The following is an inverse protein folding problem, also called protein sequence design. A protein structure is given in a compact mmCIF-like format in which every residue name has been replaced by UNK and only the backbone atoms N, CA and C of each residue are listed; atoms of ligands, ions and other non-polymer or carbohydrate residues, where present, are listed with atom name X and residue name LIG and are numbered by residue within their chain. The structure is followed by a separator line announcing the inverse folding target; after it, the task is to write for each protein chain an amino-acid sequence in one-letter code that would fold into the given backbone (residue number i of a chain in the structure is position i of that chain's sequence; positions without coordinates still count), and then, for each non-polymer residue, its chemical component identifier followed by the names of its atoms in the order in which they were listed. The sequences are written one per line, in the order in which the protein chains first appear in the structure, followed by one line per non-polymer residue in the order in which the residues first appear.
data_IF_702808196673
#
_entry.id   IF_702808196673
#
_cell.length_a   1.000
_cell.length_b   1.000
_cell.length_c   1.000
_cell.angle_alpha   90.00
_cell.angle_beta   90.00
_cell.angle_gamma   90.00
#
_symmetry.space_group_name_H-M   'P 1'
#
loop_
_entity.id
_entity.type
_entity.pdbx_description
1 polymer ?
#
# COMPACT_ATOMS: atom_id res chain seq x y z
N UNK A 1 -38.94 -35.02 2.65
CA UNK A 1 -38.81 -34.13 2.76
C UNK A 1 -37.53 -33.42 2.79
N UNK A 2 -36.93 -32.68 1.47
CA UNK A 2 -35.86 -32.01 1.51
C UNK A 2 -35.47 -31.64 2.64
N UNK A 3 -34.30 -31.68 3.43
CA UNK A 3 -34.21 -30.33 4.22
C UNK A 3 -33.42 -29.26 3.54
N UNK A 4 -34.43 -28.39 3.48
CA UNK A 4 -33.91 -27.52 2.76
C UNK A 4 -32.83 -26.70 2.96
N UNK A 5 -32.86 -26.41 4.43
CA UNK A 5 -31.69 -26.16 5.10
C UNK A 5 -30.57 -26.58 4.79
N UNK A 6 -30.05 -27.69 4.86
CA UNK A 6 -28.89 -28.75 4.09
C UNK A 6 -28.34 -28.22 3.00
N UNK A 7 -29.23 -28.28 1.98
CA UNK A 7 -28.75 -27.79 0.86
C UNK A 7 -28.94 -26.20 0.84
N UNK A 8 -29.09 -25.21 1.14
CA UNK A 8 -28.88 -24.01 1.38
C UNK A 8 -27.55 -24.02 1.64
N UNK A 9 -27.34 -24.77 3.36
CA UNK A 9 -25.80 -24.74 3.97
C UNK A 9 -24.86 -25.02 2.75
N UNK A 10 -25.05 -26.07 2.05
CA UNK A 10 -23.99 -26.64 0.91
C UNK A 10 -23.92 -25.49 -0.14
N UNK A 11 -24.93 -24.98 -0.61
CA UNK A 11 -25.11 -24.01 -1.56
C UNK A 11 -23.90 -22.85 -1.28
N UNK A 12 -24.31 -22.57 -0.52
CA UNK A 12 -23.66 -21.66 0.49
C UNK A 12 -22.12 -21.46 0.44
N UNK A 13 -21.96 -22.60 1.16
CA UNK A 13 -20.35 -23.28 0.91
C UNK A 13 -19.60 -23.24 -0.33
N UNK A 14 -20.04 -24.01 -1.23
CA UNK A 14 -19.65 -24.21 -2.23
C UNK A 14 -19.35 -22.89 -3.14
N UNK A 15 -20.67 -21.67 -3.50
CA UNK A 15 -19.91 -20.76 -3.43
C UNK A 15 -20.01 -19.10 -2.94
N UNK A 16 -18.91 -20.13 -1.67
CA UNK A 16 -18.39 -18.91 -0.73
C UNK A 16 -19.76 -17.50 -0.25
N UNK A 17 -20.74 -17.78 -0.36
CA UNK A 17 -21.51 -16.50 -0.20
C UNK A 17 -21.66 -15.69 -1.36
N UNK A 18 -21.23 -16.13 -2.58
CA UNK A 18 -21.49 -15.31 -3.37
C UNK A 18 -22.88 -13.80 -3.65
N UNK A 19 -23.62 -14.63 -3.15
CA UNK A 19 -24.72 -13.73 -3.43
C UNK A 19 -24.80 -12.56 -2.59
N UNK A 20 -23.69 -12.69 -1.84
CA UNK A 20 -23.55 -11.71 -0.88
C UNK A 20 -22.75 -10.13 -1.63
N UNK A 21 -22.81 -9.18 -1.98
CA UNK A 21 -21.61 -8.73 -2.64
C UNK A 21 -20.40 -7.79 -1.65
N UNK A 22 -19.71 -7.18 -2.47
CA UNK A 22 -18.48 -6.93 -1.63
C UNK A 22 -18.51 -5.89 -0.79
N UNK A 23 -17.95 -6.07 0.52
CA UNK A 23 -18.09 -5.00 1.34
C UNK A 23 -18.35 -5.24 2.93
N UNK A 24 -18.54 -4.60 3.85
CA UNK A 24 -19.39 -4.68 4.92
C UNK A 24 -20.73 -4.73 4.68
N UNK A 25 -21.06 -6.27 5.45
CA UNK A 25 -22.79 -6.15 5.95
C UNK A 25 -22.76 -6.33 7.14
N UNK A 26 -24.10 -5.59 7.41
CA UNK A 26 -24.79 -5.87 8.63
C UNK A 26 -25.72 -7.56 8.95
N UNK A 27 -25.59 -7.98 9.71
CA UNK A 27 -25.76 -9.58 9.68
C UNK A 27 -27.47 -10.01 9.21
N UNK A 28 -28.33 -8.70 9.54
CA UNK A 28 -29.93 -8.86 9.12
C UNK A 28 -29.75 -8.93 7.14
N UNK A 29 -28.62 -7.91 6.93
CA UNK A 29 -29.11 -7.29 4.99
C UNK A 29 -28.38 -8.56 4.62
N UNK A 30 -27.28 -9.80 4.93
CA UNK A 30 -27.34 -11.04 4.99
C UNK A 30 -28.06 -11.93 4.71
N UNK A 31 -29.19 -11.73 5.53
CA UNK A 31 -30.30 -12.57 5.35
C UNK A 31 -31.24 -12.29 4.36
N UNK A 32 -31.36 -11.02 4.36
CA UNK A 32 -32.77 -10.72 3.09
C UNK A 32 -32.03 -10.55 1.72
N UNK A 33 -30.67 -10.71 1.66
CA UNK A 33 -29.69 -11.23 0.51
C UNK A 33 -30.10 -12.58 0.03
N UNK A 34 -29.61 -13.52 1.09
CA UNK A 34 -29.78 -14.88 1.02
C UNK A 34 -31.36 -15.40 0.53
N UNK A 35 -32.25 -15.12 1.47
CA UNK A 35 -33.71 -14.96 1.15
C UNK A 35 -34.23 -14.53 -0.17
N UNK A 36 -33.76 -13.91 -0.98
CA UNK A 36 -34.10 -12.95 -2.07
C UNK A 36 -33.09 -13.91 -2.95
N UNK A 37 -32.04 -14.53 -3.17
CA UNK A 37 -31.30 -15.50 -3.71
C UNK A 37 -31.80 -16.75 -3.76
N UNK A 38 -32.20 -17.51 -2.45
CA UNK A 38 -32.74 -18.69 -2.50
C UNK A 38 -33.94 -19.30 -1.78
N UNK A 39 -34.92 -18.03 -2.27
CA UNK A 39 -36.34 -18.09 -1.34
C UNK A 39 -36.68 -19.54 -1.06
N UNK A 40 -36.57 -20.52 -1.66
CA UNK A 40 -37.45 -21.86 -2.01
C UNK A 40 -36.66 -22.65 -0.57
N UNK A 41 -35.57 -22.00 -0.51
CA UNK A 41 -34.67 -22.70 1.07
C UNK A 41 -34.92 -22.06 2.30
N UNK A 42 -35.70 -20.59 2.35
CA UNK A 42 -35.33 -19.89 3.67
C UNK A 42 -36.66 -19.96 3.79
N UNK A 43 -37.31 -21.30 4.77
CA UNK A 43 -38.24 -21.53 5.15
C UNK A 43 -38.16 -21.08 6.90
N UNK A 44 -39.43 -20.15 7.44
CA UNK A 44 -39.68 -19.60 8.16
C UNK A 44 -40.05 -19.90 9.10
N UNK A 45 -40.87 -21.43 8.97
CA UNK A 45 -41.87 -22.08 9.35
C UNK A 45 -41.06 -23.22 10.18
N UNK A 46 -39.66 -23.90 9.99
CA UNK A 46 -38.59 -24.74 10.16
C UNK A 46 -37.63 -23.76 11.44
N UNK A 47 -38.37 -23.71 13.00
CA UNK A 47 -37.17 -23.05 14.10
C UNK A 47 -36.23 -24.25 14.48
N UNK A 48 -35.30 -23.26 15.17
CA UNK A 48 -33.84 -23.91 15.25
C UNK A 48 -34.05 -24.49 16.12
N UNK A 49 -35.06 -24.89 17.06
CA UNK A 49 -35.42 -25.61 18.72
C UNK A 49 -36.13 -27.09 17.95
N UNK A 50 -36.67 -27.06 17.10
CA UNK A 50 -37.26 -28.31 16.33
C UNK A 50 -36.17 -29.01 15.84
N UNK A 51 -35.35 -28.76 14.86
CA UNK A 51 -34.20 -29.06 14.42
C UNK A 51 -32.55 -29.47 14.59
N UNK A 52 -32.59 -28.44 15.59
CA UNK A 52 -30.81 -28.40 16.35
C UNK A 52 -31.27 -28.29 17.88
N UNK A 53 -29.81 -28.60 18.76
CA UNK A 53 -29.95 -28.40 19.77
C UNK A 53 -30.05 -26.83 20.60
N UNK A 54 -30.35 -25.92 19.64
CA UNK A 54 -30.39 -24.37 20.22
C UNK A 54 -31.98 -24.41 20.46
N UNK A 55 -31.99 -23.76 21.89
CA UNK A 55 -33.48 -23.54 22.31
C UNK A 55 -33.98 -22.40 21.78
N UNK A 56 -33.25 -22.01 20.56
CA UNK A 56 -33.38 -20.49 19.47
C UNK A 56 -35.14 -20.94 18.95
N UNK A 57 -35.89 -19.38 18.74
CA UNK A 57 -36.86 -19.61 17.94
C UNK A 57 -36.89 -19.23 16.98
N UNK A 58 -35.34 -18.49 16.65
CA UNK A 58 -35.28 -17.79 15.16
C UNK A 58 -35.33 -19.13 14.10
N UNK A 59 -35.45 -18.79 12.30
CA UNK A 59 -35.90 -19.75 11.64
C UNK A 59 -33.91 -20.26 11.47
N UNK A 60 -34.73 -21.93 10.83
CA UNK A 60 -33.03 -22.77 10.91
C UNK A 60 -32.15 -22.23 9.64
N UNK A 61 -32.73 -21.55 8.56
CA UNK A 61 -32.18 -21.63 7.71
C UNK A 61 -31.07 -20.23 8.11
N UNK A 62 -31.59 -18.94 9.13
CA UNK A 62 -30.57 -18.20 9.19
C UNK A 62 -29.37 -18.76 10.65
N UNK A 63 -29.65 -19.69 11.19
CA UNK A 63 -28.64 -20.98 11.86
C UNK A 63 -27.84 -21.35 11.29
N UNK A 64 -27.96 -21.93 9.84
CA UNK A 64 -27.36 -22.32 8.76
C UNK A 64 -26.12 -21.57 8.23
N UNK A 65 -27.19 -20.22 7.96
CA UNK A 65 -25.93 -18.86 7.20
C UNK A 65 -24.84 -19.06 8.05
N UNK A 66 -25.44 -18.46 9.51
CA UNK A 66 -24.13 -18.24 10.43
C UNK A 66 -23.15 -19.05 10.68
N UNK A 67 -23.50 -20.69 10.20
CA UNK A 67 -22.80 -21.58 10.99
C UNK A 67 -21.57 -21.49 9.30
N UNK A 68 -21.89 -21.15 8.07
CA UNK A 68 -21.41 -21.03 7.00
C UNK A 68 -20.45 -20.04 7.29
N UNK A 69 -20.92 -18.61 7.67
CA UNK A 69 -20.22 -17.73 7.83
C UNK A 69 -19.12 -18.03 8.54
N UNK A 70 -19.40 -19.01 9.96
CA UNK A 70 -18.03 -19.11 10.63
C UNK A 70 -17.26 -20.02 10.10
N UNK A 71 -17.49 -21.14 9.58
CA UNK A 71 -16.88 -22.14 8.68
C UNK A 71 -16.11 -21.46 7.60
N UNK A 72 -16.48 -20.57 6.83
CA UNK A 72 -15.44 -19.98 5.78
C UNK A 72 -14.53 -18.96 6.66
N UNK A 73 -15.08 -18.65 7.37
CA UNK A 73 -13.90 -17.43 8.51
C UNK A 73 -13.00 -17.92 9.17
N UNK A 74 -12.80 -19.22 9.18
CA UNK A 74 -11.62 -20.14 9.46
C UNK A 74 -10.97 -21.11 8.50
N UNK A 75 -11.40 -20.70 7.05
CA UNK A 75 -10.37 -21.11 5.95
C UNK A 75 -10.06 -19.93 5.48
N UNK A 76 -8.65 -20.32 4.86
CA UNK A 76 -7.45 -19.80 4.58
C UNK A 76 -7.40 -19.41 2.98
N UNK A 77 -7.63 -18.14 2.36
CA UNK A 77 -7.41 -17.34 1.57
C UNK A 77 -9.74 -17.26 1.45
N UNK A 78 -10.26 -17.53 2.43
CA UNK A 78 -11.13 -17.04 2.05
C UNK A 78 -11.61 -15.92 2.22
N UNK A 79 -12.95 -15.72 1.24
CA UNK A 79 -13.54 -13.49 1.42
C UNK A 79 -13.90 -13.33 2.10
N UNK A 80 -14.08 -13.92 3.92
CA UNK A 80 -14.99 -13.29 4.58
C UNK A 80 -14.23 -13.36 5.94
N UNK A 81 -13.99 -12.05 6.28
CA UNK A 81 -13.52 -11.73 7.28
C UNK A 81 -13.81 -10.88 8.40
N UNK A 82 -13.74 -11.02 9.62
CA UNK A 82 -14.69 -10.79 10.86
C UNK A 82 -13.71 -9.43 11.00
N UNK A 83 -13.93 -8.18 10.58
CA UNK A 83 -13.09 -6.75 11.32
C UNK A 83 -14.22 -6.34 12.48
N UNK A 84 -14.00 -5.56 12.54
CA UNK A 84 -13.72 -4.60 13.87
C UNK A 84 -15.27 -3.85 13.41
N UNK A 85 -16.19 -3.52 12.72
CA UNK A 85 -17.56 -3.22 12.29
C UNK A 85 -18.17 -3.94 11.80
N UNK A 86 -18.18 -5.64 11.90
CA UNK A 86 -19.06 -7.16 11.75
C UNK A 86 -18.44 -7.69 10.74
N UNK A 87 -18.93 -8.24 9.50
CA UNK A 87 -18.46 -8.94 8.49
C UNK A 87 -17.66 -8.18 7.04
N UNK A 88 -17.08 -8.61 7.11
CA UNK A 88 -16.36 -8.21 5.57
C UNK A 88 -16.13 -9.03 4.59
N UNK A 89 -16.65 -8.84 3.48
CA UNK A 89 -16.67 -10.08 2.11
C UNK A 89 -16.03 -9.12 0.97
N UNK A 90 -14.74 -9.98 0.58
CA UNK A 90 -13.92 -9.50 -0.08
C UNK A 90 -14.24 -9.85 -1.60
N UNK A 91 -14.05 -9.56 -2.54
CA UNK A 91 -14.39 -9.69 -4.16
C UNK A 91 -13.79 -10.97 -4.83
N UNK A 92 -14.96 -11.44 -5.09
CA UNK A 92 -14.10 -13.03 -5.37
C UNK A 92 -13.26 -13.02 -6.54
N UNK A 93 -13.45 -12.36 -7.22
CA UNK A 93 -13.04 -12.26 -9.07
C UNK A 93 -11.42 -11.41 -8.33
N UNK A 94 -10.73 -11.11 -7.45
CA UNK A 94 -9.88 -9.75 -7.30
C UNK A 94 -9.07 -10.19 -6.30
N UNK A 95 -7.62 -10.33 -6.57
CA UNK A 95 -6.90 -10.70 -5.34
C UNK A 95 -6.57 -9.54 -4.51
N UNK A 96 -7.17 -9.77 -3.30
CA UNK A 96 -7.09 -8.66 -2.01
C UNK A 96 -5.75 -9.18 -1.17
N UNK A 97 -4.93 -8.22 -1.28
CA UNK A 97 -3.22 -8.68 -0.24
C UNK A 97 -3.48 -8.57 1.22
N UNK A 98 -2.90 -9.35 2.07
CA UNK A 98 -2.94 -9.12 3.53
C UNK A 98 -2.12 -8.26 3.94
N UNK A 99 -2.03 -7.76 4.45
CA UNK A 99 -1.55 -6.10 5.17
C UNK A 99 -0.26 -6.71 5.79
N UNK A 100 1.13 -6.21 5.23
CA UNK A 100 2.25 -6.75 5.51
C UNK A 100 2.51 -6.20 7.16
N UNK A 101 3.37 -7.03 8.15
CA UNK A 101 3.51 -6.27 9.24
C UNK A 101 4.29 -5.06 9.49
N UNK A 102 4.93 -4.81 8.32
CA UNK A 102 5.93 -4.16 7.91
C UNK A 102 5.34 -3.14 6.79
N UNK A 103 5.78 -1.78 6.89
CA UNK A 103 4.61 -0.96 5.90
C UNK A 103 5.66 -0.84 4.78
N UNK A 104 7.04 -0.99 4.81
CA UNK A 104 7.30 -0.95 3.80
C UNK A 104 7.71 -1.93 2.64
N UNK A 105 6.98 -3.17 3.28
CA UNK A 105 6.65 -4.38 2.46
C UNK A 105 5.07 -4.22 1.62
N UNK A 106 4.80 -3.30 1.60
CA UNK A 106 3.88 -2.45 0.83
C UNK A 106 4.14 -2.87 -0.99
N UNK A 107 3.29 -3.81 -1.66
CA UNK A 107 3.85 -4.14 -3.45
C UNK A 107 3.19 -2.80 -4.03
N UNK A 108 3.65 -2.16 -4.96
CA UNK A 108 2.54 -1.11 -5.92
C UNK A 108 1.64 -2.00 -6.75
N UNK A 109 0.60 -1.60 -6.96
CA UNK A 109 -0.32 -2.43 -7.22
C UNK A 109 -1.40 -3.15 -6.83
N UNK A 110 -0.56 -3.71 -6.11
CA UNK A 110 -1.50 -4.82 -4.88
C UNK A 110 -2.67 -3.86 -4.56
N UNK A 111 -4.03 -4.76 -3.76
CA UNK A 111 -4.94 -4.14 -3.37
C UNK A 111 -4.90 -4.85 -2.07
N UNK A 112 -5.48 -3.48 -1.10
CA UNK A 112 -5.75 -3.80 0.36
C UNK A 112 -6.84 -3.69 0.72
N UNK A 113 -7.42 -3.76 1.59
CA UNK A 113 -8.43 -3.94 2.68
C UNK A 113 -8.08 -2.27 3.86
N UNK A 114 -8.55 -1.27 3.45
CA UNK A 114 -8.48 -0.14 3.89
C UNK A 114 -8.87 -0.55 5.15
N UNK A 115 -10.01 -0.93 6.02
CA UNK A 115 -10.64 -1.42 6.63
C UNK A 115 -9.68 -1.70 7.92
N UNK A 116 -9.15 -2.83 7.47
CA UNK A 116 -8.23 -3.39 8.11
C UNK A 116 -6.26 -2.97 8.46
N UNK A 117 -6.35 -2.46 7.41
CA UNK A 117 -5.16 -1.20 7.12
C UNK A 117 -5.18 -0.58 8.69
N UNK A 118 -6.49 0.17 8.99
CA UNK A 118 -6.37 0.84 10.31
C UNK A 118 -7.19 -0.15 11.33
N UNK A 119 -7.21 -1.10 11.06
CA UNK A 119 -7.36 -2.14 12.86
C UNK A 119 -6.03 -2.45 12.97
N UNK A 120 -4.85 -2.42 12.45
CA UNK A 120 -3.54 -2.66 12.41
C UNK A 120 -2.70 -1.55 12.68
N UNK A 121 -3.14 -0.27 11.89
CA UNK A 121 -2.20 0.48 12.14
C UNK A 121 -2.58 1.47 12.64
N UNK A 122 -3.75 1.80 13.04
CA UNK A 122 -4.60 3.15 13.45
C UNK A 122 -4.50 4.25 12.57
N UNK A 123 -4.78 5.09 13.41
CA UNK A 123 -5.25 6.46 12.22
C UNK A 123 -6.59 7.14 12.17
N UNK A 124 -7.20 7.65 11.03
CA UNK A 124 -8.17 8.29 11.03
C UNK A 124 -8.50 7.41 9.55
N UNK A 125 -10.25 6.65 9.67
CA UNK A 125 -10.38 5.71 8.74
C UNK A 125 -11.18 6.52 8.10
N UNK A 126 -12.07 7.50 7.87
CA UNK A 126 -12.73 8.18 6.73
C UNK A 126 -11.91 9.39 6.56
N UNK A 127 -10.69 9.31 6.83
CA UNK A 127 -10.03 10.83 6.09
C UNK A 127 -9.05 10.60 5.06
N UNK A 128 -9.03 11.62 4.01
CA UNK A 128 -8.13 11.43 3.49
C UNK A 128 -6.91 11.05 3.79
N UNK A 129 -5.93 11.79 4.28
CA UNK A 129 -5.14 12.10 5.35
C UNK A 129 -5.34 11.01 6.46
N UNK A 130 -4.33 10.17 6.40
CA UNK A 130 -4.31 9.47 8.12
C UNK A 130 -3.02 9.92 8.51
N UNK A 131 -2.90 9.88 10.02
CA UNK A 131 -1.81 9.75 10.78
C UNK A 131 -1.53 9.44 12.28
N UNK A 132 -1.27 7.92 11.42
CA UNK A 132 -1.33 6.81 12.55
C UNK A 132 -0.41 7.24 13.81
N UNK A 133 -0.38 7.11 15.23
CA UNK A 133 -0.14 7.58 16.30
C UNK A 133 1.23 7.27 16.87
N UNK A 134 0.94 5.66 16.59
CA UNK A 134 2.15 4.84 17.05
C UNK A 134 3.05 4.30 15.80
N UNK A 135 2.92 4.64 14.33
CA UNK A 135 3.86 4.78 13.37
C UNK A 135 4.29 5.70 13.02
N UNK A 136 5.53 5.43 11.86
CA UNK A 136 6.46 6.92 12.18
C UNK A 136 6.15 6.60 9.97
N UNK A 137 4.83 7.02 9.56
CA UNK A 137 4.28 6.93 8.51
C UNK A 137 3.45 7.78 8.85
N UNK A 138 2.85 8.64 7.33
CA UNK A 138 1.04 8.97 7.29
C UNK A 138 0.75 8.20 5.93
N UNK A 139 -0.86 8.23 5.80
CA UNK A 139 -0.98 7.16 4.76
C UNK A 139 -2.65 8.22 4.07
N UNK A 140 -1.95 8.00 2.61
CA UNK A 140 -2.95 9.30 1.74
C UNK A 140 -3.46 8.45 1.39
N UNK A 141 -5.42 8.58 1.06
CA UNK A 141 -6.00 8.39 0.05
C UNK A 141 -6.58 9.45 -0.50
N UNK A 142 -6.62 8.34 -2.01
CA UNK A 142 -7.49 9.11 -3.49
C UNK A 142 -8.72 8.75 -3.88
N UNK A 143 -9.56 8.93 -4.61
CA UNK A 143 -10.17 8.39 -5.35
C UNK A 143 -11.56 9.37 -5.49
N UNK A 144 -12.77 8.95 -6.33
CA UNK A 144 -13.42 9.57 -7.26
C UNK A 144 -14.69 9.94 -6.14
N UNK A 145 -15.09 9.35 -4.62
CA UNK A 145 -15.37 10.13 -3.55
C UNK A 145 -15.05 11.58 -3.83
N UNK A 146 -13.79 11.99 -3.76
CA UNK A 146 -13.36 13.12 -3.86
C UNK A 146 -13.98 14.48 -4.85
N UNK A 147 -14.64 13.77 -5.90
CA UNK A 147 -14.88 15.03 -7.20
C UNK A 147 -16.69 15.68 -6.50
N UNK A 148 -17.34 14.68 -5.42
CA UNK A 148 -18.60 15.32 -4.85
C UNK A 148 -18.29 16.33 -3.82
N UNK A 149 -16.79 16.44 -3.64
CA UNK A 149 -16.18 17.80 -2.63
C UNK A 149 -15.15 18.24 -3.35
N UNK A 150 -15.52 18.84 -4.92
CA UNK A 150 -14.37 19.06 -5.77
C UNK A 150 -13.06 18.74 -5.95
N UNK A 151 -12.65 18.12 -5.38
CA UNK A 151 -11.15 17.15 -5.41
C UNK A 151 -10.76 16.93 -7.07
N UNK A 152 -9.42 17.47 -7.06
CA UNK A 152 -9.19 17.60 -8.68
C UNK A 152 -7.46 16.65 -8.33
N UNK A 153 -8.10 15.60 -7.93
CA UNK A 153 -6.60 14.29 -7.65
C UNK A 153 -6.36 14.09 -8.72
N UNK A 154 -5.02 13.80 -9.18
CA UNK A 154 -4.44 13.27 -10.49
C UNK A 154 -2.95 13.04 -10.26
N UNK A 155 -2.71 11.74 -10.94
CA UNK A 155 -1.46 11.94 -11.68
C UNK A 155 -1.08 12.56 -13.35
N UNK A 156 -0.21 13.18 -13.07
CA UNK A 156 0.65 13.89 -13.92
C UNK A 156 1.40 13.00 -15.17
N UNK A 157 1.09 13.32 -16.53
CA UNK A 157 2.60 12.95 -17.34
C UNK A 157 3.77 12.51 -16.78
N UNK A 158 4.24 13.68 -15.88
CA UNK A 158 5.89 14.09 -15.65
C UNK A 158 5.75 12.59 -14.03
N UNK A 159 5.05 11.80 -13.82
CA UNK A 159 5.00 10.93 -12.42
C UNK A 159 4.88 11.48 -11.21
N UNK A 160 4.51 13.06 -11.18
CA UNK A 160 3.85 13.57 -10.05
C UNK A 160 2.83 13.37 -9.65
N UNK A 161 2.04 13.24 -8.48
CA UNK A 161 0.71 13.38 -8.68
C UNK A 161 0.52 14.82 -7.38
N UNK A 162 -0.58 15.02 -8.02
CA UNK A 162 -1.70 16.21 -7.75
C UNK A 162 -2.67 15.43 -6.47
N UNK A 163 -2.18 16.15 -4.89
CA UNK A 163 -3.15 15.77 -4.02
C UNK A 163 -4.04 16.84 -3.54
N UNK A 164 -5.24 17.10 -3.38
CA UNK A 164 -6.08 18.13 -2.84
C UNK A 164 -6.50 18.29 -0.97
N UNK A 165 -6.13 19.02 -0.70
CA UNK A 165 -5.73 19.01 1.04
C UNK A 165 -7.40 18.70 1.36
N UNK A 166 -6.91 18.31 2.70
CA UNK A 166 -8.13 17.85 3.36
C UNK A 166 -9.27 19.00 3.69
N UNK A 167 -10.38 18.88 4.37
CA UNK A 167 -11.39 19.72 4.18
C UNK A 167 -12.76 19.72 3.47
N UNK A 168 -13.54 19.61 3.43
CA UNK A 168 -14.97 19.62 2.91
C UNK A 168 -15.58 20.73 2.46
N UNK A 169 -15.98 21.80 3.39
CA UNK A 169 -16.68 22.58 3.44
C UNK A 169 -15.93 24.02 3.80
N UNK A 170 -15.96 25.06 2.95
CA UNK A 170 -15.48 26.84 3.52
C UNK A 170 -13.58 26.44 2.91
N UNK A 171 -12.79 27.18 3.64
CA UNK A 171 -11.61 27.56 2.84
C UNK A 171 -11.05 26.56 3.85
N UNK A 172 -10.02 25.54 3.17
CA UNK A 172 -9.00 25.10 3.70
C UNK A 172 -7.58 25.39 4.45
N UNK A 173 -7.72 24.74 5.78
CA UNK A 173 -6.38 25.37 6.64
C UNK A 173 -4.96 24.41 6.77
N UNK A 174 -3.98 24.90 6.37
CA UNK A 174 -2.86 23.94 7.15
C UNK A 174 -2.46 23.79 8.52
N UNK A 175 -3.59 23.09 8.78
CA UNK A 175 -3.71 21.83 10.20
C UNK A 175 -4.00 20.57 9.93
N UNK A 176 -4.00 20.33 10.73
CA UNK A 176 -3.80 18.52 10.82
C UNK A 176 -3.53 17.88 10.05
N UNK A 177 -4.39 16.69 9.10
CA UNK A 177 -3.48 15.99 8.29
C UNK A 177 -2.98 17.14 6.87
N UNK A 178 -3.15 17.90 6.10
CA UNK A 178 -2.72 18.97 5.84
C UNK A 178 -1.49 19.55 6.07
N UNK A 179 -0.84 19.80 7.21
CA UNK A 179 0.22 19.91 8.21
C UNK A 179 1.36 18.86 8.37
N UNK A 180 0.37 17.46 8.88
CA UNK A 180 1.09 16.49 8.59
C UNK A 180 1.78 16.09 7.57
N UNK A 181 1.12 16.05 6.09
CA UNK A 181 1.39 15.88 4.71
C UNK A 181 2.42 16.83 4.35
N UNK A 182 2.66 18.39 4.71
CA UNK A 182 3.43 19.16 4.71
C UNK A 182 5.14 18.80 4.97
N UNK A 183 4.50 18.44 6.11
CA UNK A 183 5.35 18.14 7.23
C UNK A 183 6.32 16.82 7.30
N UNK A 184 5.62 15.94 6.93
CA UNK A 184 5.80 14.39 6.64
C UNK A 184 7.13 14.08 6.59
N UNK A 185 7.85 14.79 5.72
CA UNK A 185 9.25 14.54 5.68
C UNK A 185 9.98 15.36 6.76
N UNK A 186 9.52 16.23 7.25
CA UNK A 186 10.21 16.65 8.84
C UNK A 186 10.00 16.15 10.15
N UNK A 187 9.17 15.26 10.05
CA UNK A 187 8.98 14.65 10.84
C UNK A 187 9.44 13.23 10.80
N UNK A 188 9.83 12.90 10.10
CA UNK A 188 10.48 11.41 9.61
C UNK A 188 9.13 10.34 9.26
N UNK A 189 8.28 11.14 8.91
CA UNK A 189 7.19 9.96 8.65
C UNK A 189 7.22 9.85 6.69
N UNK A 190 7.20 8.59 6.07
CA UNK A 190 6.85 7.68 5.20
C UNK A 190 5.89 8.57 4.56
N UNK A 191 5.75 8.71 3.82
CA UNK A 191 4.22 8.92 2.80
C UNK A 191 3.35 7.91 1.79
N UNK A 192 2.23 7.15 2.18
CA UNK A 192 1.99 6.16 1.21
C UNK A 192 0.58 6.38 1.22
N UNK A 193 0.60 6.83 -0.71
CA UNK A 193 -0.30 7.12 -1.33
C UNK A 193 -1.41 5.22 -1.86
N UNK A 194 -2.05 5.62 -1.68
CA UNK A 194 -3.75 4.22 -2.29
C UNK A 194 -4.47 5.68 -2.53
N UNK A 195 -5.04 4.54 -3.56
CA UNK A 195 -6.31 4.81 -4.74
C UNK A 195 -7.46 4.16 -4.39
N UNK A 196 -8.45 4.59 -4.32
CA UNK A 196 -10.06 4.03 -4.33
C UNK A 196 -10.13 3.02 -4.97
N UNK A 197 -10.69 1.81 -4.84
CA UNK A 197 -11.11 0.93 -6.30
C UNK A 197 -12.87 1.29 -6.29
N UNK A 198 -13.23 0.27 -7.25
CA UNK A 198 -14.57 -0.11 -7.78
C UNK A 198 -15.36 -0.92 -6.67
N UNK A 199 -14.40 -1.44 -5.36
CA UNK A 199 -14.88 -2.39 -4.83
C UNK A 199 -14.47 -1.14 -3.49
N UNK A 200 -15.95 -0.85 -2.13
CA UNK A 200 -16.09 -0.28 -1.21
C UNK A 200 -14.72 -0.86 -0.18
N UNK A 201 -13.79 -0.28 0.35
CA UNK A 201 -12.75 -0.04 1.07
C UNK A 201 -11.70 -1.27 0.32
N UNK A 202 -11.79 -1.02 -0.66
CA UNK A 202 -10.39 -1.86 -1.24
C UNK A 202 -9.78 -1.00 -2.07
N UNK A 203 -8.38 -0.52 -1.24
CA UNK A 203 -7.32 0.10 -1.74
C UNK A 203 -5.97 -0.16 -2.66
N UNK A 204 -6.11 0.30 -3.93
CA UNK A 204 -4.46 -0.11 -4.56
C UNK A 204 -3.27 0.92 -3.89
N UNK A 205 -2.66 -0.09 -3.67
CA UNK A 205 -1.28 0.95 -3.52
C UNK A 205 -0.27 1.01 -4.35
N UNK A 206 -0.25 3.10 -4.42
CA UNK A 206 0.46 3.54 -5.35
C UNK A 206 2.07 4.11 -5.24
N UNK A 207 2.70 3.52 -4.07
CA UNK A 207 3.82 3.56 -4.11
C UNK A 207 4.10 4.77 -2.90
N UNK A 208 5.22 4.62 -2.59
CA UNK A 208 5.50 6.08 -1.32
C UNK A 208 5.85 7.17 -2.28
N UNK A 209 5.47 8.26 -1.98
CA UNK A 209 5.39 9.68 -2.07
C UNK A 209 6.32 10.56 -1.19
N UNK A 210 6.49 11.80 -1.68
CA UNK A 210 7.36 12.95 -0.94
C UNK A 210 7.08 14.03 -1.24
N UNK A 211 6.37 15.44 -0.28
CA UNK A 211 5.87 16.42 -0.67
C UNK A 211 7.03 17.49 -1.71
N UNK A 212 6.56 17.85 -1.93
CA UNK A 212 7.66 18.83 -3.02
C UNK A 212 7.08 20.51 -2.92
N UNK A 213 5.87 20.89 -3.21
CA UNK A 213 5.24 22.23 -2.99
C UNK A 213 3.51 21.92 -3.05
N UNK A 214 3.09 23.24 -2.70
CA UNK A 214 1.77 23.36 -2.54
C UNK A 214 1.59 24.80 -3.01
N UNK A 215 0.47 24.89 -3.63
CA UNK A 215 -0.19 26.60 -3.84
C UNK A 215 -1.68 26.36 -3.09
N UNK A 216 -2.62 27.52 -3.74
CA UNK A 216 -3.64 27.52 -3.35
C UNK A 216 -4.38 28.07 -4.28
N UNK A 217 -5.72 27.21 -4.55
CA UNK A 217 -6.76 27.32 -5.77
C UNK A 217 -7.86 27.60 -5.42
N UNK A 218 -8.68 27.87 -6.35
CA UNK A 218 -9.97 28.09 -6.04
C UNK A 218 -10.72 27.16 -5.97
N UNK A 219 -11.54 26.08 -5.41
CA UNK A 219 -12.29 25.25 -5.73
C UNK A 219 -13.40 24.75 -5.24
N UNK A 220 -14.57 24.31 -5.75
CA UNK A 220 -15.89 23.94 -5.31
C UNK A 220 -15.74 23.73 -4.00
N UNK A 221 -16.86 23.83 -2.77
CA UNK A 221 -16.41 22.99 -1.98
C UNK A 221 -18.17 22.09 -2.23
N UNK A 222 -18.18 20.70 -1.07
CA UNK A 222 -19.25 20.18 -0.85
C UNK A 222 -20.90 20.39 -1.46
N UNK A 223 -20.97 21.59 -1.12
CA UNK A 223 -22.06 22.62 -1.18
C UNK A 223 -22.10 23.58 -2.53
N UNK A 224 -20.60 23.05 -3.11
CA UNK A 224 -20.64 24.28 -4.49
C UNK A 224 -20.39 25.42 -4.17
N UNK A 225 -19.99 26.02 -3.03
CA UNK A 225 -19.44 27.14 -2.81
C UNK A 225 -17.76 27.53 -2.96
N UNK A 226 -17.33 28.38 -3.37
CA UNK A 226 -16.20 28.71 -4.16
C UNK A 226 -15.22 28.24 -2.92
N UNK A 227 -14.13 28.26 -2.57
CA UNK A 227 -13.29 27.90 -1.45
C UNK A 227 -11.84 27.70 -2.01
N UNK A 228 -11.16 28.61 -0.88
CA UNK A 228 -9.64 28.72 -1.29
C UNK A 228 -8.88 26.94 -0.87
N UNK A 229 -8.57 26.02 -1.72
CA UNK A 229 -8.64 25.01 -1.92
C UNK A 229 -6.86 24.65 -1.76
N UNK A 230 -6.24 24.11 -0.81
CA UNK A 230 -4.96 23.39 -0.71
C UNK A 230 -4.41 22.58 -1.99
N UNK A 231 -3.44 22.52 -2.97
CA UNK A 231 -3.17 21.46 -3.91
C UNK A 231 -2.40 21.47 -3.74
N UNK A 232 -1.58 20.41 -3.27
CA UNK A 232 -0.26 19.56 -3.16
C UNK A 232 0.17 19.32 -4.42
N UNK A 233 1.54 19.11 -4.33
CA UNK A 233 2.49 18.33 -5.30
C UNK A 233 2.85 17.57 -4.48
N UNK A 234 2.91 15.96 -4.58
CA UNK A 234 3.64 14.77 -4.49
C UNK A 234 4.75 14.42 -5.97
N UNK A 235 5.93 14.31 -5.17
CA UNK A 235 6.65 13.38 -6.10
C UNK A 235 6.99 11.92 -5.81
N UNK A 236 6.72 10.57 -6.63
CA UNK A 236 7.26 9.78 -5.77
C UNK A 236 8.28 9.40 -5.48
N UNK A 237 8.80 8.76 -3.79
CA UNK A 237 9.72 8.33 -3.53
C UNK A 237 10.72 7.17 -4.59
N UNK A 238 11.33 7.56 -5.40
CA UNK A 238 11.50 6.49 -6.12
C UNK A 238 12.80 7.54 -7.57
N UNK A 239 12.03 8.59 -7.66
CA UNK A 239 12.22 9.35 -8.81
C UNK A 239 11.51 8.59 -10.21
N UNK A 240 10.62 9.48 -11.35
CA UNK A 240 9.86 9.16 -11.82
C UNK A 240 10.19 7.99 -13.01
N UNK A 241 10.88 8.36 -13.99
CA UNK A 241 11.66 7.61 -15.00
C UNK A 241 12.91 7.69 -15.22
N UNK A 242 14.06 7.22 -15.27
CA UNK A 242 15.48 7.28 -16.36
C UNK A 242 15.57 6.42 -17.60
N UNK A 243 16.19 7.48 -18.06
CA UNK A 243 16.39 6.54 -19.59
C UNK A 243 18.21 5.71 -19.64
N UNK A 244 18.06 4.44 -19.86
CA UNK A 244 19.53 4.44 -19.82
C UNK A 244 20.14 3.94 -21.34
N UNK A 245 20.83 4.05 -22.12
CA UNK A 245 21.94 3.95 -23.17
C UNK A 245 22.35 2.47 -22.69
N UNK A 246 21.25 1.21 -23.23
CA UNK A 246 21.58 -0.27 -22.59
C UNK A 246 21.05 -0.79 -21.94
N UNK A 247 21.92 -1.87 -21.63
CA UNK A 247 20.82 -2.85 -20.99
C UNK A 247 21.61 -2.44 -19.31
N UNK A 248 20.81 -2.56 -17.93
CA UNK A 248 21.11 -2.31 -16.84
C UNK A 248 22.54 -3.51 -16.45
N UNK A 249 21.86 -4.44 -16.95
CA UNK A 249 22.61 -5.76 -16.46
C UNK A 249 24.15 -5.57 -17.09
N UNK A 250 24.42 -4.74 -18.03
CA UNK A 250 26.06 -5.12 -18.79
C UNK A 250 26.36 -3.58 -18.35
N UNK A 251 25.82 -2.85 -17.58
CA UNK A 251 26.68 -1.65 -16.63
C UNK A 251 27.67 -2.09 -16.04
N UNK A 252 28.63 -0.97 -15.48
CA UNK A 252 29.51 -0.88 -14.77
C UNK A 252 28.59 -0.69 -13.52
N UNK A 253 29.66 -0.57 -12.18
CA UNK A 253 28.61 0.15 -10.92
C UNK A 253 28.86 1.35 -11.00
N UNK A 254 29.95 1.91 -11.20
CA UNK A 254 29.87 3.33 -11.26
C UNK A 254 29.09 3.98 -12.33
N UNK A 255 28.79 3.68 -13.85
CA UNK A 255 27.96 4.07 -14.51
C UNK A 255 26.50 3.74 -14.15
N UNK A 256 26.52 2.10 -13.32
CA UNK A 256 25.04 2.23 -12.81
C UNK A 256 24.26 3.11 -11.44
N UNK A 257 25.36 3.89 -10.89
CA UNK A 257 25.54 4.84 -9.71
C UNK A 257 25.34 6.02 -10.21
N UNK A 258 25.82 6.30 -11.65
CA UNK A 258 25.67 7.67 -12.07
C UNK A 258 24.58 7.68 -12.86
N UNK A 259 23.86 6.20 -13.20
CA UNK A 259 22.68 6.31 -14.17
C UNK A 259 21.11 6.54 -12.37
N UNK A 260 21.32 5.66 -11.45
CA UNK A 260 21.06 6.05 -9.91
C UNK A 260 20.73 7.43 -10.01
N UNK A 261 21.79 7.82 -10.00
CA UNK A 261 22.14 9.58 -9.18
C UNK A 261 21.10 10.08 -10.22
N UNK A 262 21.38 10.09 -11.63
CA UNK A 262 20.50 11.57 -12.45
C UNK A 262 19.04 11.50 -12.22
N UNK A 263 18.52 12.52 -11.04
CA UNK A 263 17.12 13.28 -11.34
C UNK A 263 16.69 13.39 -12.14
N UNK A 264 15.76 13.56 -12.21
CA UNK A 264 14.50 13.54 -13.67
C UNK A 264 14.64 14.65 -15.04
N UNK A 265 14.51 15.10 -15.75
CA UNK A 265 15.23 15.39 -16.67
C UNK A 265 15.62 17.11 -16.60
N UNK A 266 16.93 17.85 -16.53
CA UNK A 266 16.70 18.75 -17.12
C UNK A 266 16.03 18.62 -18.45
N UNK A 267 15.21 19.94 -19.30
CA UNK A 267 14.77 20.30 -20.20
C UNK A 267 15.93 20.89 -20.83
N UNK A 268 16.69 19.53 -21.56
CA UNK A 268 18.00 19.90 -22.72
C UNK A 268 17.52 19.99 -23.72
N UNK A 269 17.07 20.94 -24.36
CA UNK A 269 17.20 21.78 -25.82
C UNK A 269 18.25 21.24 -26.38
N UNK A 270 18.80 20.00 -26.45
CA UNK A 270 19.28 20.00 -27.86
C UNK A 270 18.28 18.56 -28.23
N UNK A 271 18.24 18.40 -29.58
CA UNK A 271 18.00 17.28 -30.40
C UNK A 271 18.74 16.44 -30.75
N UNK A 272 19.06 15.69 -30.06
CA UNK A 272 19.48 14.07 -29.94
C UNK A 272 18.81 13.09 -30.05
N UNK A 273 18.49 12.37 -30.95
CA UNK A 273 17.68 11.06 -30.67
C UNK A 273 18.62 9.85 -30.39
N UNK A 274 18.62 10.08 -29.09
CA UNK A 274 19.18 9.08 -28.30
C UNK A 274 18.29 7.35 -28.24
N UNK A 275 18.82 5.86 -28.54
CA UNK A 275 17.78 5.62 -28.57
C UNK A 275 17.77 4.44 -27.42
N UNK A 276 18.01 5.63 -26.52
CA UNK A 276 18.02 4.57 -24.66
C UNK A 276 16.58 4.02 -24.19
N UNK A 277 16.96 3.05 -23.23
CA UNK A 277 15.77 2.24 -22.92
C UNK A 277 15.13 3.09 -21.63
N UNK A 278 13.81 3.72 -21.44
CA UNK A 278 13.18 3.66 -20.12
C UNK A 278 13.17 2.73 -18.94
N UNK A 279 13.48 3.28 -17.71
CA UNK A 279 13.58 2.30 -16.86
C UNK A 279 12.77 2.84 -15.52
N UNK A 280 12.28 2.42 -14.61
CA UNK A 280 11.63 2.81 -13.39
C UNK A 280 13.29 3.12 -12.17
N UNK A 281 13.08 4.16 -12.14
CA UNK A 281 14.30 4.76 -11.11
C UNK A 281 14.91 4.20 -9.95
N UNK A 282 13.42 3.27 -9.73
CA UNK A 282 13.70 2.18 -8.32
C UNK A 282 14.06 1.30 -8.72
N UNK A 283 13.77 0.60 -9.70
CA UNK A 283 14.12 -0.58 -9.95
C UNK A 283 15.69 -0.39 -10.57
N UNK A 284 16.18 0.60 -11.02
CA UNK A 284 17.56 0.61 -11.19
C UNK A 284 18.78 0.96 -9.98
N UNK A 285 17.82 1.56 -8.51
CA UNK A 285 18.48 2.17 -7.29
C UNK A 285 18.57 0.60 -6.35
N UNK A 286 17.56 -0.18 -6.51
CA UNK A 286 17.60 -1.70 -6.16
C UNK A 286 18.44 -2.03 -6.81
N UNK A 287 18.72 -2.39 -8.13
CA UNK A 287 19.55 -3.07 -9.10
C UNK A 287 21.40 -2.46 -8.56
N UNK A 288 21.39 -1.26 -8.54
CA UNK A 288 22.68 -0.64 -7.81
C UNK A 288 22.85 -1.49 -6.28
N UNK A 289 21.83 -0.76 -5.51
CA UNK A 289 22.93 -1.18 -4.29
C UNK A 289 22.91 -2.68 -4.05
N UNK A 290 21.70 -4.15 -4.50
CA UNK A 290 22.03 -5.26 -4.89
C UNK A 290 23.66 -5.84 -6.04
N UNK A 291 23.88 -5.23 -6.37
CA UNK A 291 24.94 -5.27 -7.28
C UNK A 291 26.37 -4.92 -6.20
N UNK A 292 26.24 -3.95 -5.90
CA UNK A 292 27.09 -3.17 -4.36
C UNK A 292 27.57 -4.86 -3.44
N UNK A 293 26.38 -5.15 -3.01
CA UNK A 293 26.30 -6.44 -2.03
C UNK A 293 26.98 -7.63 -2.60
N UNK A 294 26.80 -7.71 -4.26
CA UNK A 294 27.36 -8.91 -4.73
C UNK A 294 26.99 -10.28 -4.09
N UNK A 295 25.38 -10.46 -3.78
CA UNK A 295 24.68 -11.71 -3.08
C UNK A 295 25.40 -11.85 -1.23
N UNK A 296 26.30 -10.41 -0.98
CA UNK A 296 26.56 -10.59 0.80
C UNK A 296 26.07 -9.40 1.54
N UNK A 297 25.32 -9.93 2.34
CA UNK A 297 24.21 -9.24 3.46
C UNK A 297 25.25 -7.89 3.84
N UNK A 298 24.95 -6.41 3.90
CA UNK A 298 26.02 -5.99 3.77
C UNK A 298 25.99 -4.59 5.59
N UNK A 299 24.98 -5.87 6.39
CA UNK A 299 24.48 -5.57 7.72
C UNK A 299 25.06 -6.44 8.38
N UNK A 300 25.53 -7.81 8.25
CA UNK A 300 25.96 -9.27 9.09
C UNK A 300 26.81 -9.71 8.15
N UNK A 301 27.64 -9.39 6.75
CA UNK A 301 28.55 -10.44 6.43
C UNK A 301 28.32 -11.90 6.11
N UNK A 302 27.45 -12.23 6.29
CA UNK A 302 27.23 -13.64 5.92
C UNK A 302 26.31 -13.20 4.38
N UNK A 303 26.28 -14.36 3.54
CA UNK A 303 25.98 -14.88 2.44
C UNK A 303 24.45 -14.47 2.07
N UNK A 304 23.94 -14.17 1.01
CA UNK A 304 22.24 -14.26 1.12
C UNK A 304 21.43 -15.56 1.92
N UNK A 305 20.46 -15.96 2.32
CA UNK A 305 20.14 -16.92 2.97
C UNK A 305 19.31 -17.91 1.96
N UNK A 306 19.15 -17.52 0.63
CA UNK A 306 18.77 -17.70 -0.23
C UNK A 306 18.53 -17.85 -1.35
N UNK A 307 18.39 -18.27 -2.60
CA UNK A 307 18.40 -17.41 -4.26
C UNK A 307 16.68 -17.54 -4.36
N UNK A 308 16.23 -16.34 -5.11
CA UNK A 308 14.98 -16.50 -5.60
C UNK A 308 14.77 -17.28 -6.90
N UNK A 309 13.39 -17.05 -7.35
CA UNK A 309 13.44 -17.86 -8.43
C UNK A 309 13.84 -18.16 -9.97
N UNK A 310 14.98 -16.71 -10.15
CA UNK A 310 15.56 -16.44 -11.07
C UNK A 310 16.79 -17.08 -11.03
N UNK A 311 17.18 -17.19 -9.82
CA UNK A 311 18.21 -17.80 -9.39
C UNK A 311 19.25 -16.99 -8.39
N UNK A 312 18.81 -15.86 -8.06
CA UNK A 312 19.56 -14.48 -7.60
C UNK A 312 19.84 -14.81 -6.35
N UNK A 313 20.84 -13.92 -5.72
CA UNK A 313 21.24 -14.05 -4.21
C UNK A 313 20.50 -13.42 -3.52
N UNK A 314 19.25 -13.48 -2.69
CA UNK A 314 18.00 -12.57 -1.88
C UNK A 314 18.14 -11.88 -0.41
N UNK A 315 18.53 -10.36 -1.15
CA UNK A 315 18.41 -9.35 -0.11
C UNK A 315 17.54 -8.19 -0.36
N UNK A 316 17.38 -7.87 0.93
CA UNK A 316 16.32 -6.65 0.90
C UNK A 316 17.02 -5.05 0.62
N UNK A 317 16.71 -4.54 0.19
CA UNK A 317 16.94 -2.93 -0.04
C UNK A 317 16.04 -2.36 0.82
N UNK A 318 17.25 -1.67 2.10
CA UNK A 318 16.99 -0.91 3.42
C UNK A 318 17.01 0.46 2.76
N UNK A 319 16.12 1.39 3.46
CA UNK A 319 16.69 2.85 3.47
C UNK A 319 17.63 3.21 4.79
N UNK A 320 18.71 3.80 4.24
CA UNK A 320 19.60 4.37 5.30
C UNK A 320 19.03 5.31 6.75
N UNK A 321 18.81 6.33 5.75
CA UNK A 321 17.92 7.54 6.16
C UNK A 321 16.70 7.98 5.79
N UNK A 322 15.84 8.13 6.96
CA UNK A 322 14.52 8.87 6.44
C UNK A 322 14.50 10.16 6.32
N UNK A 323 15.56 10.77 6.28
CA UNK A 323 15.89 12.33 5.26
C UNK A 323 17.32 12.58 5.04
N UNK A 324 17.47 13.10 3.78
CA UNK A 324 18.99 14.10 3.83
C UNK A 324 19.26 13.76 2.16
N UNK A 325 18.87 14.95 1.48
CA UNK A 325 19.49 15.97 0.38
C UNK A 325 19.58 14.73 -0.90
N UNK A 326 18.67 13.75 -1.20
CA UNK A 326 18.53 12.56 -2.14
C UNK A 326 17.33 12.02 -1.95
N UNK A 327 16.65 12.18 -0.59
CA UNK A 327 15.50 11.26 -1.38
C UNK A 327 15.56 9.61 -0.72
N UNK A 328 14.74 8.88 -0.22
CA UNK A 328 14.90 7.33 -0.25
C UNK A 328 15.61 6.72 -1.31
N UNK A 329 15.19 6.92 -2.69
CA UNK A 329 15.56 6.41 -3.29
C UNK A 329 16.93 7.02 -4.41
N UNK A 330 17.73 7.75 -3.62
CA UNK A 330 19.09 8.14 -4.13
C UNK A 330 20.02 6.76 -3.49
N UNK A 331 20.60 6.41 -4.37
CA UNK A 331 22.09 5.43 -4.83
C UNK A 331 22.38 5.52 -3.06
N UNK A 332 22.88 6.68 -3.03
CA UNK A 332 23.81 6.68 -1.55
C UNK A 332 22.90 6.37 -0.50
N UNK A 333 21.56 6.44 -0.68
CA UNK A 333 20.69 6.44 0.61
C UNK A 333 20.36 4.79 1.04
N UNK A 334 20.19 3.94 -0.15
CA UNK A 334 20.23 2.52 0.32
C UNK A 334 21.49 1.64 0.31
N UNK A 335 20.83 0.38 0.91
CA UNK A 335 21.66 -0.34 1.10
C UNK A 335 20.99 -2.20 0.58
N UNK A 336 21.66 -3.04 1.08
CA UNK A 336 21.46 -4.68 0.46
C UNK A 336 21.64 -5.20 1.34
N UNK A 337 20.46 -5.45 2.35
CA UNK A 337 20.90 -6.64 3.48
C UNK A 337 20.04 -7.92 3.70
N UNK A 338 20.03 -8.78 4.51
CA UNK A 338 19.50 -9.68 5.40
C UNK A 338 18.14 -9.74 5.15
N UNK A 339 16.87 -10.14 5.01
CA UNK A 339 15.96 -10.22 6.10
C UNK A 339 15.65 -10.34 7.43
N UNK A 340 17.02 -10.93 8.02
CA UNK A 340 17.14 -10.76 9.75
C UNK A 340 17.20 -9.90 10.06
N UNK A 341 18.68 -8.93 9.20
CA UNK A 341 19.53 -7.66 9.22
C UNK A 341 18.11 -6.54 9.23
N UNK A 342 17.32 -6.58 8.29
CA UNK A 342 16.24 -5.32 8.10
C UNK A 342 15.52 -5.87 8.76
N UNK A 343 14.88 -7.03 9.71
CA UNK A 343 13.75 -6.78 10.73
C UNK A 343 14.84 -6.13 11.98
N UNK A 344 15.92 -6.53 12.25
CA UNK A 344 16.65 -6.22 13.65
C UNK A 344 16.88 -4.96 13.50
N UNK A 345 17.45 -3.90 12.16
CA UNK A 345 16.85 -2.44 12.24
C UNK A 345 15.11 -1.80 12.57
N UNK A 346 14.37 -2.06 12.25
CA UNK A 346 13.08 -1.88 12.36
C UNK A 346 12.50 -2.51 14.08
N UNK A 347 12.90 -3.68 14.04
CA UNK A 347 12.24 -4.29 15.58
C UNK A 347 13.33 -4.61 16.53
N UNK A 348 14.56 -4.62 16.41
CA UNK A 348 15.81 -4.79 17.21
C UNK A 348 15.89 -3.90 18.34
N UNK A 349 16.04 -4.58 19.40
CA UNK A 349 16.02 -3.34 20.74
C UNK A 349 17.48 -2.31 20.59
N UNK A 350 18.22 -3.05 19.56
CA UNK A 350 20.03 -2.10 19.06
C UNK A 350 19.09 -1.42 17.72
N UNK A 351 18.11 -1.50 17.39
CA UNK A 351 18.25 -1.57 15.23
C UNK A 351 18.21 -0.05 15.33
N UNK A 352 18.13 1.19 15.81
CA UNK A 352 18.57 2.65 15.49
C UNK A 352 20.43 2.26 15.42
N UNK A 353 20.88 1.96 16.83
CA UNK A 353 22.29 1.64 16.79
C UNK A 353 22.79 0.92 15.55
N UNK A 354 22.22 -0.08 15.36
CA UNK A 354 22.46 -1.00 14.16
C UNK A 354 22.72 -0.34 12.63
N UNK A 355 21.11 0.73 12.43
CA UNK A 355 21.33 1.08 11.69
C UNK A 355 22.33 2.28 11.26
N UNK A 356 22.84 3.09 12.34
CA UNK A 356 24.03 4.16 12.43
C UNK A 356 25.75 3.53 11.94
N UNK A 357 25.46 1.67 12.32
CA UNK A 357 26.39 0.95 11.44
C UNK A 357 26.69 1.11 10.22
N UNK A 358 24.96 1.13 9.48
CA UNK A 358 24.81 0.88 7.79
C UNK A 358 24.86 2.14 7.52
N UNK A 359 24.60 3.22 8.19
CA UNK A 359 25.01 4.69 7.70
C UNK A 359 26.04 4.90 7.57
N UNK A 360 27.06 4.65 8.50
CA UNK A 360 28.52 4.73 8.26
C UNK A 360 29.40 3.77 7.04
N UNK A 361 28.63 2.41 7.16
CA UNK A 361 29.30 1.53 6.16
C UNK A 361 29.04 2.18 4.22
N UNK A 362 27.94 2.89 4.24
CA UNK A 362 27.18 3.11 3.06
C UNK A 362 28.47 4.16 2.85
N UNK A 363 27.99 5.21 3.82
CA UNK A 363 29.45 6.39 3.34
C UNK A 363 30.81 5.86 2.79
N UNK A 364 31.41 4.94 3.42
CA UNK A 364 32.34 4.58 2.97
C UNK A 364 32.99 3.80 2.07
N UNK A 365 31.70 2.88 1.63
CA UNK A 365 31.48 2.23 -0.01
C UNK A 365 31.07 3.07 -0.93
N UNK A 366 30.08 4.15 -0.62
CA UNK A 366 29.76 4.85 -1.81
C UNK A 366 30.14 6.08 -2.30
N UNK A 367 31.36 6.44 -1.42
CA UNK A 367 32.27 7.16 -0.81
C UNK A 367 33.66 6.86 -2.11
N UNK A 368 33.99 5.22 -2.60
CA UNK A 368 35.02 4.72 -3.14
C UNK A 368 34.41 4.82 -4.49
N UNK A 369 32.83 4.47 -4.73
CA UNK A 369 32.21 4.83 -6.23
C UNK A 369 32.18 6.12 -6.58
N UNK A 370 31.81 7.31 -6.12
CA UNK A 370 31.42 8.38 -6.34
C UNK A 370 33.39 9.41 -6.65
N UNK A 371 34.19 8.56 -6.17
CA UNK A 371 35.80 8.96 -6.57
C UNK A 371 36.29 8.90 -8.44
N UNK A 372 35.76 9.96 -8.77
CA UNK A 372 36.16 10.03 -10.37
C UNK A 372 37.79 9.15 -10.57
N UNK A 373 37.57 7.76 -11.17
CA UNK A 373 38.81 7.22 -11.78
C UNK A 373 39.74 8.15 -12.76
N UNK A 374 40.63 8.78 -11.74
CA UNK A 374 41.96 9.46 -12.12
C UNK A 374 42.86 8.82 -12.92
N UNK A 375 42.88 8.65 -14.71
CA UNK A 375 43.63 8.36 -15.30
C UNK A 375 43.13 8.03 -17.04
#
# INVERSE_FOLDING_TARGET
MPESYKILYQQLRETELACVPPGFQDTSDVYDLVETEYPELCDDSILCREVCSSNSTQPEWKHRLRTVQQSLLEEDGSRIKRLSKGWFYEPIETDVSDIPDDPTQFTIGSRYNRWELHDIYGGQRYYGIATPSDQDFILAFTGDSGDAYGYADGFQEDGSFKYTGEGQEGDMTMDKGNIALRDHQENGENLYLFADTEYPWIATYRGEYQYEDHHWETLPDKNNNLREAIRFTLTPVGGREITIDGDPDELSLPDLFEAAKRSAPKRSTDGTTSSGRTYVRSEIVKKFARRVADGVCMGCENPAPFEDIDGEPYLEVHHLHNRGDGGPDDPENVIAICPNCHRRVHYGRDGKSFNRGLINKAEELYGDIDAPTGG
#
